data_IF_781857795679
#
_entry.id   IF_781857795679
#
_cell.length_a   1.000
_cell.length_b   1.000
_cell.length_c   1.000
_cell.angle_alpha   90.00
_cell.angle_beta   90.00
_cell.angle_gamma   90.00
#
_symmetry.space_group_name_H-M   'P 1'
#
loop_
_entity.id
_entity.type
_entity.pdbx_description
1 polymer ?
#
# COMPACT_ATOMS: atom_id res chain seq x y z
N UNK A 1 -11.48 3.35 -21.66
CA UNK A 1 -12.60 2.54 -20.75
C UNK A 1 -13.00 1.56 -21.88
N UNK A 2 -12.92 0.25 -21.94
CA UNK A 2 -13.60 -0.54 -23.05
C UNK A 2 -14.57 -1.29 -21.85
N UNK A 3 -15.82 -1.69 -22.02
CA UNK A 3 -16.28 -2.50 -20.79
C UNK A 3 -17.93 -2.76 -21.69
N UNK A 4 -18.22 -4.16 -21.44
CA UNK A 4 -19.71 -4.83 -21.50
C UNK A 4 -19.48 -5.08 -23.27
N UNK A 5 -18.29 -6.04 -23.69
CA UNK A 5 -17.99 -6.20 -25.54
C UNK A 5 -17.63 -7.72 -25.14
N UNK A 6 -18.22 -8.61 -26.01
CA UNK A 6 -17.85 -9.81 -26.20
C UNK A 6 -17.45 -9.71 -27.56
N UNK A 7 -16.49 -10.47 -28.27
CA UNK A 7 -16.01 -10.56 -29.54
C UNK A 7 -16.56 -11.79 -29.44
N UNK A 8 -17.54 -12.16 -30.84
CA UNK A 8 -18.05 -13.54 -30.18
C UNK A 8 -17.25 -14.60 -31.27
N UNK A 9 -17.35 -15.93 -31.03
CA UNK A 9 -16.90 -17.41 -32.11
C UNK A 9 -16.97 -17.25 -33.71
N UNK A 10 -17.89 -16.38 -34.45
CA UNK A 10 -18.05 -16.23 -35.55
C UNK A 10 -17.40 -15.50 -35.82
N UNK A 11 -16.41 -14.21 -35.27
CA UNK A 11 -15.61 -13.15 -35.86
C UNK A 11 -13.83 -14.09 -35.77
N UNK A 12 -13.00 -13.33 -36.51
CA UNK A 12 -11.27 -13.85 -36.39
C UNK A 12 -10.60 -12.27 -36.63
N UNK A 13 -9.75 -12.23 -35.53
CA UNK A 13 -8.97 -11.78 -35.69
C UNK A 13 -7.39 -12.02 -35.67
N UNK A 14 -6.65 -11.59 -37.41
CA UNK A 14 -5.18 -11.67 -37.88
C UNK A 14 -4.19 -10.18 -37.89
N UNK A 15 -2.89 -10.43 -37.97
CA UNK A 15 -2.27 -9.44 -38.44
C UNK A 15 -0.54 -10.01 -37.83
N UNK A 16 0.19 -9.31 -38.26
CA UNK A 16 1.88 -9.28 -37.85
C UNK A 16 2.09 -9.53 -36.55
N UNK A 17 1.65 -9.01 -36.06
CA UNK A 17 2.53 -8.20 -34.24
C UNK A 17 1.49 -7.62 -33.41
N UNK A 18 1.57 -7.61 -32.31
CA UNK A 18 0.68 -7.33 -31.13
C UNK A 18 -0.88 -7.28 -31.78
N UNK A 19 -1.30 -8.25 -31.94
CA UNK A 19 -2.41 -8.85 -32.31
C UNK A 19 -3.31 -9.33 -31.00
N UNK A 20 -4.89 -8.63 -30.81
CA UNK A 20 -5.61 -8.99 -29.98
C UNK A 20 -6.80 -8.88 -30.59
N UNK A 21 -8.11 -9.61 -29.71
CA UNK A 21 -9.49 -9.89 -30.38
C UNK A 21 -9.65 -8.42 -30.06
N UNK A 22 -9.66 -8.10 -28.84
CA UNK A 22 -9.98 -6.40 -28.63
C UNK A 22 -8.97 -5.40 -28.78
N UNK A 23 -8.33 -5.34 -28.31
CA UNK A 23 -7.15 -4.13 -28.94
C UNK A 23 -5.82 -4.43 -28.84
N UNK A 24 -5.27 -4.83 -29.67
CA UNK A 24 -3.82 -4.84 -30.56
C UNK A 24 -2.51 -4.64 -29.46
N UNK A 25 -2.74 -3.37 -29.33
CA UNK A 25 -1.23 -2.68 -28.70
C UNK A 25 -1.67 -1.21 -27.95
N UNK A 26 -0.98 -0.80 -27.18
CA UNK A 26 -1.21 0.46 -26.38
C UNK A 26 0.29 0.80 -26.36
N UNK A 27 0.21 2.40 -26.57
CA UNK A 27 1.43 3.23 -26.53
C UNK A 27 0.86 4.32 -25.79
N UNK A 28 2.33 4.97 -25.05
CA UNK A 28 2.38 6.21 -23.78
C UNK A 28 2.00 6.30 -22.65
N UNK A 29 1.59 6.77 -21.87
CA UNK A 29 1.16 6.48 -20.54
C UNK A 29 -0.39 6.61 -19.47
N UNK A 30 -0.19 5.78 -18.50
CA UNK A 30 -1.73 5.91 -17.74
C UNK A 30 -2.37 4.56 -17.48
N UNK A 31 -3.31 4.66 -17.15
CA UNK A 31 -3.65 3.43 -16.91
C UNK A 31 -5.83 3.12 -18.07
N UNK A 32 -5.56 2.12 -18.77
CA UNK A 32 -6.28 1.62 -19.67
C UNK A 32 -6.95 0.40 -19.24
N UNK A 33 -8.65 0.75 -19.04
CA UNK A 33 -9.58 -0.39 -18.31
C UNK A 33 -10.37 -1.69 -19.08
N UNK A 34 -10.34 -2.78 -19.02
CA UNK A 34 -11.27 -3.52 -19.57
C UNK A 34 -12.24 -4.14 -18.61
N UNK A 35 -13.65 -4.13 -17.97
CA UNK A 35 -14.24 -4.38 -17.94
C UNK A 35 -15.72 -5.34 -18.32
N UNK A 36 -15.81 -6.39 -17.77
CA UNK A 36 -16.88 -7.26 -18.30
C UNK A 36 -16.68 -7.32 -19.89
N UNK A 37 -15.49 -8.08 -20.16
CA UNK A 37 -14.81 -8.04 -21.77
C UNK A 37 -14.35 -9.24 -21.93
N UNK A 38 -14.87 -10.25 -22.89
CA UNK A 38 -14.66 -11.70 -23.76
C UNK A 38 -14.24 -11.20 -25.18
N UNK A 39 -13.42 -12.50 -25.40
CA UNK A 39 -12.93 -13.08 -26.80
C UNK A 39 -12.90 -14.23 -26.57
N UNK A 40 -14.32 -14.84 -27.67
CA UNK A 40 -14.33 -16.09 -28.25
C UNK A 40 -13.77 -15.73 -29.64
N UNK A 41 -13.50 -15.37 -30.39
CA UNK A 41 -13.02 -15.29 -31.82
C UNK A 41 -11.33 -15.94 -31.28
N UNK A 42 -11.04 -16.18 -32.67
CA UNK A 42 -9.44 -16.78 -32.84
C UNK A 42 -8.67 -15.80 -33.03
N UNK A 43 -7.61 -15.89 -32.25
CA UNK A 43 -6.48 -14.55 -32.66
C UNK A 43 -5.89 -15.24 -33.11
N UNK A 44 -5.09 -15.01 -34.01
CA UNK A 44 -3.58 -15.03 -35.05
C UNK A 44 -2.54 -13.92 -35.32
N UNK A 45 -1.53 -14.24 -34.79
CA UNK A 45 -0.22 -13.43 -34.87
C UNK A 45 0.91 -14.40 -35.67
N UNK A 46 1.24 -13.93 -36.99
CA UNK A 46 2.40 -14.48 -37.53
C UNK A 46 3.46 -14.39 -36.92
N UNK A 47 3.93 -12.92 -36.02
CA UNK A 47 5.11 -12.68 -35.37
C UNK A 47 4.33 -12.74 -33.82
N UNK A 48 5.06 -11.30 -32.91
CA UNK A 48 5.03 -11.70 -31.80
C UNK A 48 3.47 -11.23 -30.95
N UNK A 49 3.24 -11.26 -29.46
CA UNK A 49 2.68 -11.15 -28.53
C UNK A 49 0.97 -10.84 -29.22
N UNK A 50 0.66 -12.15 -29.51
CA UNK A 50 -1.03 -12.20 -29.66
C UNK A 50 -1.64 -12.18 -28.15
N UNK A 51 -2.49 -12.17 -28.41
CA UNK A 51 -3.51 -12.40 -27.14
C UNK A 51 -5.35 -12.19 -27.18
N UNK A 52 -6.29 -12.60 -26.53
CA UNK A 52 -7.29 -12.78 -26.62
C UNK A 52 -8.03 -11.16 -26.34
N UNK A 53 -7.77 -10.61 -25.19
CA UNK A 53 -8.28 -8.89 -24.76
C UNK A 53 -7.25 -8.22 -25.38
N UNK A 54 -6.04 -8.13 -24.74
CA UNK A 54 -5.15 -6.97 -25.56
C UNK A 54 -3.43 -7.45 -25.47
N UNK A 55 -2.83 -6.71 -26.43
CA UNK A 55 -1.94 -7.58 -27.15
C UNK A 55 -0.64 -7.23 -26.15
N UNK A 56 -0.21 -5.87 -26.14
CA UNK A 56 0.87 -5.38 -25.22
C UNK A 56 0.51 -3.90 -24.61
N UNK A 57 1.14 -3.51 -23.51
CA UNK A 57 1.73 -2.68 -22.97
C UNK A 57 2.84 -2.35 -23.51
N UNK A 58 2.83 -1.03 -24.94
CA UNK A 58 4.85 -1.21 -25.52
C UNK A 58 5.43 -0.32 -24.12
N UNK A 59 6.47 -0.95 -24.05
CA UNK A 59 7.27 -0.28 -22.95
C UNK A 59 7.48 -0.69 -21.50
N UNK A 60 5.61 -1.39 -21.44
CA UNK A 60 5.51 -1.30 -19.90
C UNK A 60 5.12 -0.16 -19.44
N UNK A 61 4.96 1.04 -20.29
CA UNK A 61 4.54 1.92 -19.92
C UNK A 61 2.86 2.35 -19.23
N UNK A 62 2.10 1.60 -20.06
CA UNK A 62 1.04 1.29 -19.93
C UNK A 62 0.43 0.68 -18.60
N UNK A 63 -0.44 0.86 -17.73
CA UNK A 63 -0.85 -0.35 -16.69
C UNK A 63 -2.13 -0.39 -17.33
N UNK A 64 -2.94 -1.74 -16.65
CA UNK A 64 -4.22 -2.34 -17.28
C UNK A 64 -4.85 -2.55 -16.12
N UNK A 65 -6.06 -2.36 -16.05
CA UNK A 65 -7.31 -2.55 -14.94
C UNK A 65 -7.97 -3.60 -15.76
N UNK A 66 -8.10 -4.59 -15.36
CA UNK A 66 -8.29 -5.93 -16.48
C UNK A 66 -9.11 -6.28 -15.48
N UNK A 67 -11.08 -6.32 -15.85
CA UNK A 67 -11.50 -7.44 -14.34
C UNK A 67 -12.98 -7.70 -14.97
N UNK A 68 -12.83 -8.97 -14.40
CA UNK A 68 -14.40 -10.00 -15.21
C UNK A 68 -14.01 -9.89 -17.00
N UNK A 69 -13.22 -10.64 -17.09
CA UNK A 69 -12.93 -10.86 -18.59
C UNK A 69 -12.16 -12.22 -18.75
N UNK A 70 -12.59 -12.69 -20.14
CA UNK A 70 -11.92 -13.92 -20.67
C UNK A 70 -11.92 -14.24 -21.73
N UNK A 71 -10.92 -15.39 -22.16
CA UNK A 71 -10.68 -16.12 -23.44
C UNK A 71 -11.38 -17.21 -23.23
N UNK A 72 -12.41 -17.69 -24.08
CA UNK A 72 -12.15 -18.95 -25.08
C UNK A 72 -12.13 -19.01 -26.29
N UNK A 73 -11.51 -17.94 -27.47
CA UNK A 73 -10.78 -17.80 -28.82
C UNK A 73 -9.74 -18.47 -28.60
N UNK A 74 -9.10 -19.39 -29.61
CA UNK A 74 -7.91 -20.40 -30.03
C UNK A 74 -7.23 -18.60 -30.30
N UNK A 75 -5.28 -18.65 -29.27
CA UNK A 75 -4.66 -17.56 -29.56
C UNK A 75 -3.56 -18.50 -30.27
N UNK A 76 -3.04 -18.33 -31.42
CA UNK A 76 -2.13 -18.57 -32.26
C UNK A 76 -1.25 -17.62 -32.78
N UNK A 77 0.20 -17.50 -31.75
CA UNK A 77 1.18 -16.64 -32.04
C UNK A 77 2.93 -17.26 -32.72
N UNK A 78 3.39 -16.73 -32.84
CA UNK A 78 4.90 -17.48 -33.25
C UNK A 78 5.98 -17.24 -31.92
N UNK A 79 5.43 -16.48 -31.18
CA UNK A 79 6.21 -16.22 -30.09
C UNK A 79 5.59 -14.85 -28.98
N UNK A 80 5.41 -15.16 -27.62
CA UNK A 80 5.42 -14.26 -26.44
C UNK A 80 3.75 -13.53 -26.75
N UNK A 81 3.09 -14.73 -26.73
CA UNK A 81 1.37 -14.76 -26.73
C UNK A 81 1.27 -15.12 -25.47
N UNK A 82 -0.01 -14.31 -25.06
CA UNK A 82 -1.10 -15.02 -23.80
C UNK A 82 -2.53 -14.94 -24.17
N UNK A 83 -3.14 -15.45 -23.06
CA UNK A 83 -4.62 -15.33 -23.41
C UNK A 83 -5.39 -13.88 -22.96
N UNK A 84 -4.47 -13.28 -21.66
CA UNK A 84 -5.32 -12.13 -21.76
C UNK A 84 -4.37 -10.64 -21.89
N UNK A 85 -2.97 -11.11 -22.05
CA UNK A 85 -2.20 -9.90 -21.90
C UNK A 85 -0.66 -10.13 -22.48
N UNK A 86 -0.94 -10.29 -24.25
CA UNK A 86 0.48 -10.69 -24.17
C UNK A 86 1.84 -10.09 -23.28
N UNK A 87 1.66 -8.84 -22.92
CA UNK A 87 2.57 -7.96 -21.99
C UNK A 87 1.95 -7.18 -21.29
N UNK A 88 1.69 -7.23 -19.93
CA UNK A 88 1.70 -6.16 -18.82
C UNK A 88 2.27 -5.14 -18.45
N UNK A 89 2.04 -4.28 -17.89
CA UNK A 89 2.28 -3.02 -17.48
C UNK A 89 2.55 -3.69 -15.72
N UNK A 90 3.57 -3.07 -15.18
CA UNK A 90 4.25 -3.37 -14.17
C UNK A 90 3.05 -3.06 -12.91
N UNK A 91 2.73 -2.07 -13.01
CA UNK A 91 1.19 -1.93 -11.75
C UNK A 91 0.06 -2.15 -12.43
N UNK A 92 -0.14 -3.46 -13.08
CA UNK A 92 -1.74 -3.26 -13.85
C UNK A 92 -2.16 -4.38 -12.76
N UNK A 93 -3.38 -4.49 -12.67
CA UNK A 93 -4.26 -5.37 -12.05
C UNK A 93 -5.22 -5.93 -12.95
N UNK A 94 -4.94 -7.11 -12.45
CA UNK A 94 -5.94 -8.52 -13.11
C UNK A 94 -6.79 -9.16 -12.25
N UNK A 95 -8.19 -9.25 -12.17
CA UNK A 95 -8.96 -9.99 -11.29
C UNK A 95 -9.79 -10.38 -11.78
N UNK A 96 -10.73 -11.47 -11.47
CA UNK A 96 -11.18 -12.28 -12.01
C UNK A 96 -11.63 -12.61 -13.44
N UNK A 97 -10.34 -13.51 -13.84
CA UNK A 97 -10.23 -13.71 -15.34
C UNK A 97 -10.25 -15.40 -15.43
N UNK A 98 -11.04 -15.34 -16.76
CA UNK A 98 -10.43 -17.06 -17.08
C UNK A 98 -9.99 -17.33 -18.57
N UNK A 99 -9.31 -18.44 -18.78
CA UNK A 99 -9.05 -18.92 -20.21
C UNK A 99 -9.28 -20.51 -20.29
N UNK A 100 -10.14 -20.67 -21.74
CA UNK A 100 -10.51 -22.13 -22.04
C UNK A 100 -9.93 -22.30 -23.56
N UNK A 101 -9.40 -21.01 -24.21
CA UNK A 101 -8.46 -21.23 -25.47
C UNK A 101 -7.42 -21.68 -25.25
N UNK A 102 -7.10 -22.47 -26.31
CA UNK A 102 -5.69 -22.91 -26.60
C UNK A 102 -4.92 -21.48 -27.09
N UNK A 103 -3.79 -21.59 -26.16
CA UNK A 103 -2.34 -20.71 -26.52
C UNK A 103 -1.42 -21.07 -27.26
N UNK A 104 -0.98 -20.66 -28.25
CA UNK A 104 0.45 -21.05 -28.92
C UNK A 104 0.94 -19.59 -29.08
N UNK A 105 2.38 -19.83 -28.53
CA UNK A 105 3.37 -19.12 -29.12
C UNK A 105 3.54 -18.72 -27.80
N UNK A 106 3.47 -19.24 -26.51
CA UNK A 106 3.60 -18.66 -24.96
C UNK A 106 4.99 -18.51 -24.93
N UNK A 107 5.73 -18.23 -24.17
CA UNK A 107 7.62 -18.11 -23.80
C UNK A 107 7.71 -19.12 -22.83
N UNK A 108 6.72 -19.46 -21.71
CA UNK A 108 6.68 -20.61 -20.76
C UNK A 108 5.36 -20.74 -20.32
N UNK A 109 4.78 -22.01 -19.43
CA UNK A 109 3.55 -22.58 -18.97
C UNK A 109 2.88 -21.73 -17.81
N UNK A 110 3.98 -20.86 -16.59
CA UNK A 110 3.32 -19.53 -15.81
C UNK A 110 3.23 -18.29 -16.58
N UNK A 111 3.40 -18.33 -18.05
CA UNK A 111 3.14 -16.75 -18.50
C UNK A 111 1.51 -17.33 -19.69
N UNK A 112 0.68 -17.57 -19.74
CA UNK A 112 -0.01 -18.26 -20.16
C UNK A 112 -0.95 -17.63 -20.60
N UNK A 113 -1.68 -17.00 -19.40
CA UNK A 113 -2.54 -15.82 -19.09
C UNK A 113 -1.88 -14.82 -19.64
N UNK A 114 -0.98 -14.34 -18.98
CA UNK A 114 -0.11 -13.12 -18.70
C UNK A 114 1.17 -13.12 -19.13
N UNK A 115 2.06 -12.41 -19.43
CA UNK A 115 3.20 -11.93 -19.61
C UNK A 115 3.69 -10.57 -18.39
N UNK A 116 4.84 -11.14 -18.12
CA UNK A 116 5.30 -9.70 -17.22
C UNK A 116 5.00 -9.46 -15.54
N UNK A 117 5.44 -8.91 -14.57
CA UNK A 117 5.25 -8.93 -13.35
C UNK A 117 3.71 -7.99 -13.29
N UNK A 118 2.07 -8.04 -12.43
CA UNK A 118 1.39 -7.23 -11.75
C UNK A 118 0.51 -7.88 -10.80
N UNK A 119 -0.39 -7.04 -10.51
CA UNK A 119 -0.65 -7.57 -9.02
C UNK A 119 -1.87 -8.21 -9.74
N UNK A 120 -2.36 -9.48 -9.56
CA UNK A 120 -3.39 -10.37 -9.92
C UNK A 120 -3.94 -11.53 -8.72
N UNK A 121 -5.37 -11.39 -8.87
CA UNK A 121 -6.19 -12.73 -7.93
C UNK A 121 -7.34 -13.36 -8.52
N UNK A 122 -7.81 -14.22 -8.43
CA UNK A 122 -8.93 -15.09 -9.12
C UNK A 122 -8.81 -15.31 -10.67
N UNK A 123 -7.69 -16.09 -11.17
CA UNK A 123 -7.03 -16.18 -11.93
C UNK A 123 -7.40 -17.65 -12.53
N UNK A 124 -7.69 -18.00 -14.05
CA UNK A 124 -8.38 -19.40 -14.22
C UNK A 124 -7.97 -19.88 -15.44
N UNK A 125 -7.51 -21.43 -15.68
CA UNK A 125 -7.33 -21.32 -16.67
C UNK A 125 -7.30 -23.05 -16.73
N UNK A 126 -7.88 -23.64 -18.14
CA UNK A 126 -8.23 -24.78 -18.24
C UNK A 126 -7.11 -25.40 -18.50
N UNK A 127 -6.10 -25.74 -18.02
CA UNK A 127 -4.74 -26.15 -18.35
C UNK A 127 -4.19 -26.13 -16.72
N UNK A 128 -4.67 -25.35 -16.09
CA UNK A 128 -3.69 -25.00 -14.96
C UNK A 128 -2.31 -24.12 -14.77
N UNK A 129 -2.26 -23.95 -15.64
CA UNK A 129 -0.42 -23.38 -15.88
C UNK A 129 -0.02 -22.12 -15.17
N UNK A 130 -0.76 -21.06 -15.19
CA UNK A 130 -0.93 -19.78 -14.96
C UNK A 130 -2.47 -19.17 -14.36
N UNK A 131 -2.52 -19.52 -12.49
CA UNK A 131 -3.90 -19.29 -12.09
C UNK A 131 -4.65 -20.89 -11.75
N UNK A 132 -5.60 -20.46 -11.26
CA UNK A 132 -6.03 -21.98 -10.21
C UNK A 132 -6.58 -22.59 -11.88
N UNK A 133 -6.71 -24.37 -11.78
CA UNK A 133 -7.53 -25.60 -12.54
C UNK A 133 -8.90 -25.59 -12.89
N UNK A 134 -9.63 -25.41 -14.34
CA UNK A 134 -10.99 -25.16 -14.28
C UNK A 134 -11.09 -26.65 -15.00
N UNK A 135 -12.10 -26.83 -14.67
CA UNK A 135 -12.93 -28.53 -15.75
C UNK A 135 -13.53 -28.25 -16.56
N UNK A 136 -13.70 -28.90 -18.03
CA UNK A 136 -15.08 -29.26 -18.40
C UNK A 136 -16.45 -29.10 -17.66
N UNK A 137 -15.87 -29.62 -16.44
CA UNK A 137 -17.85 -30.10 -15.71
C UNK A 137 -17.93 -28.65 -14.98
N UNK A 138 -16.86 -28.34 -14.54
CA UNK A 138 -16.94 -27.32 -13.72
C UNK A 138 -17.51 -25.90 -14.58
N UNK A 139 -17.22 -26.18 -16.10
CA UNK A 139 -17.29 -24.98 -16.79
C UNK A 139 -19.39 -24.98 -17.26
N UNK A 140 -19.35 -26.32 -17.25
CA UNK A 140 -21.01 -26.83 -17.87
C UNK A 140 -21.89 -26.24 -16.84
N UNK A 141 -21.72 -27.13 -15.20
CA UNK A 141 -22.40 -27.34 -14.08
C UNK A 141 -23.06 -26.52 -13.22
N UNK A 142 -22.62 -24.98 -13.98
CA UNK A 142 -22.75 -23.77 -13.38
C UNK A 142 -21.89 -23.11 -11.77
N UNK A 143 -21.16 -24.69 -11.67
CA UNK A 143 -20.01 -24.02 -10.57
C UNK A 143 -19.48 -23.35 -10.83
N UNK A 144 -19.00 -22.49 -12.11
CA UNK A 144 -17.47 -21.86 -12.07
C UNK A 144 -18.12 -20.32 -12.58
N UNK A 145 -19.13 -20.32 -13.30
CA UNK A 145 -20.25 -19.28 -12.87
C UNK A 145 -20.39 -18.54 -11.65
N UNK A 146 -20.58 -19.61 -10.72
CA UNK A 146 -20.86 -19.43 -9.02
C UNK A 146 -19.50 -18.89 -8.22
N UNK A 147 -18.51 -19.37 -8.99
CA UNK A 147 -17.23 -19.06 -8.15
C UNK A 147 -17.05 -17.64 -8.68
N UNK A 148 -17.02 -17.54 -10.12
CA UNK A 148 -16.53 -16.36 -10.64
C UNK A 148 -17.43 -14.88 -10.10
N UNK A 149 -18.66 -15.45 -9.62
CA UNK A 149 -19.27 -14.45 -9.02
C UNK A 149 -19.22 -14.28 -7.63
N UNK A 150 -18.02 -14.90 -6.96
CA UNK A 150 -17.44 -14.76 -5.51
C UNK A 150 -18.50 -14.80 -4.54
N UNK A 151 -19.62 -15.72 -5.26
CA UNK A 151 -20.70 -16.29 -4.49
C UNK A 151 -22.10 -15.21 -3.64
N UNK A 152 -21.68 -13.96 -4.83
CA UNK A 152 -22.21 -12.67 -4.45
C UNK A 152 -23.76 -13.04 -4.42
N UNK A 153 -24.28 -11.41 -3.65
CA UNK A 153 -25.69 -11.55 -3.82
C UNK A 153 -26.32 -10.72 -4.58
N UNK A 154 -27.00 -11.13 -6.07
CA UNK A 154 -27.43 -10.56 -6.35
C UNK A 154 -26.76 -9.53 -7.82
N UNK A 155 -25.48 -9.30 -8.00
CA UNK A 155 -24.95 -8.28 -8.69
C UNK A 155 -23.90 -9.23 -8.89
N UNK A 156 -24.36 -10.00 -10.59
CA UNK A 156 -24.04 -11.02 -11.00
C UNK A 156 -23.23 -10.73 -12.12
N UNK A 157 -21.95 -10.12 -12.34
CA UNK A 157 -21.12 -9.70 -13.92
C UNK A 157 -20.83 -11.24 -14.77
N UNK A 158 -21.31 -12.50 -14.22
CA UNK A 158 -21.59 -13.71 -15.05
C UNK A 158 -22.55 -14.36 -14.57
N UNK A 159 -22.95 -15.18 -15.74
CA UNK A 159 -24.12 -15.60 -15.96
C UNK A 159 -24.06 -16.77 -16.78
N UNK A 160 -25.24 -17.82 -16.52
CA UNK A 160 -25.11 -19.26 -17.09
C UNK A 160 -26.78 -19.51 -16.61
N UNK A 161 -27.30 -19.82 -18.06
CA UNK A 161 -28.12 -20.49 -18.43
C UNK A 161 -28.34 -22.23 -18.28
N UNK A 162 -28.77 -22.97 -17.30
CA UNK A 162 -28.83 -23.97 -16.49
C UNK A 162 -30.37 -24.50 -16.96
N UNK A 163 -31.09 -24.30 -16.08
CA UNK A 163 -32.67 -25.01 -16.10
C UNK A 163 -33.49 -23.68 -15.89
N UNK A 164 -33.41 -22.63 -16.51
CA UNK A 164 -34.46 -21.50 -17.40
C UNK A 164 -35.44 -21.43 -18.44
N UNK A 165 -35.23 -22.94 -18.72
CA UNK A 165 -35.92 -22.88 -20.44
C UNK A 165 -35.38 -22.46 -21.39
N UNK A 166 -34.10 -22.02 -21.31
CA UNK A 166 -33.37 -21.51 -22.60
C UNK A 166 -32.30 -22.57 -22.61
N UNK A 167 -31.07 -22.76 -23.72
CA UNK A 167 -30.50 -23.83 -24.13
C UNK A 167 -29.55 -23.45 -23.09
N UNK A 168 -29.03 -25.04 -22.33
CA UNK A 168 -27.90 -24.28 -21.31
C UNK A 168 -26.85 -23.98 -21.95
N UNK A 169 -26.14 -22.78 -20.93
CA UNK A 169 -24.65 -22.60 -21.77
C UNK A 169 -23.11 -23.86 -21.33
N UNK A 170 -22.65 -24.11 -22.14
CA UNK A 170 -21.45 -24.35 -22.18
C UNK A 170 -20.06 -23.88 -21.35
N UNK A 171 -20.20 -22.66 -20.47
CA UNK A 171 -19.54 -21.83 -19.93
C UNK A 171 -20.28 -20.48 -19.43
N UNK A 172 -19.62 -19.69 -18.30
CA UNK A 172 -20.37 -18.07 -18.05
C UNK A 172 -19.96 -17.30 -18.94
N UNK A 173 -20.77 -16.59 -19.12
CA UNK A 173 -20.98 -15.28 -19.83
C UNK A 173 -21.04 -14.48 -19.31
N UNK A 174 -20.89 -12.85 -19.63
CA UNK A 174 -21.02 -11.89 -19.65
C UNK A 174 -22.51 -11.25 -19.87
N UNK A 175 -23.10 -11.81 -20.50
CA UNK A 175 -24.61 -11.26 -20.59
C UNK A 175 -25.71 -11.55 -19.99
N UNK A 176 -26.71 -10.41 -19.18
CA UNK A 176 -27.53 -10.60 -18.51
C UNK A 176 -28.76 -11.51 -19.17
N UNK A 177 -29.14 -11.69 -20.44
CA UNK A 177 -29.86 -12.36 -20.88
C UNK A 177 -29.80 -13.58 -20.50
N UNK A 178 -29.04 -14.24 -20.06
CA UNK A 178 -29.09 -15.72 -19.00
C UNK A 178 -28.74 -15.85 -17.92
N UNK A 179 -29.00 -17.12 -17.29
CA UNK A 179 -29.57 -17.36 -15.89
C UNK A 179 -28.67 -16.49 -14.96
N UNK A 180 -28.59 -16.25 -13.54
CA UNK A 180 -28.14 -15.73 -12.49
C UNK A 180 -28.16 -17.66 -12.04
N UNK A 181 -27.19 -17.88 -11.64
CA UNK A 181 -26.67 -19.29 -11.16
C UNK A 181 -26.46 -18.91 -9.38
N UNK A 182 -27.51 -19.79 -8.45
CA UNK A 182 -27.45 -20.00 -7.63
C UNK A 182 -26.88 -21.33 -6.96
N UNK A 183 -26.16 -21.77 -5.92
CA UNK A 183 -25.87 -22.99 -5.35
C UNK A 183 -27.05 -23.61 -4.37
N UNK A 184 -27.44 -24.99 -5.07
CA UNK A 184 -28.30 -25.74 -4.38
C UNK A 184 -27.65 -26.17 -2.86
N UNK A 185 -28.21 -26.12 -1.61
CA UNK A 185 -27.41 -26.47 -0.52
C UNK A 185 -27.69 -25.19 0.50
N UNK A 186 -26.71 -25.53 1.38
CA UNK A 186 -26.44 -24.53 2.66
C UNK A 186 -25.26 -23.75 1.99
N UNK A 187 -25.49 -22.93 2.25
CA UNK A 187 -24.35 -21.77 2.15
C UNK A 187 -24.05 -20.83 3.53
N UNK A 188 -22.56 -20.84 3.56
CA UNK A 188 -22.17 -19.58 4.72
C UNK A 188 -22.60 -18.51 4.83
N UNK A 189 -23.04 -17.91 6.11
CA UNK A 189 -23.14 -16.10 6.02
C UNK A 189 -22.74 -15.85 4.90
N UNK A 190 -21.40 -15.84 4.72
CA UNK A 190 -20.42 -14.62 3.64
C UNK A 190 -21.09 -15.34 2.28
N UNK A 191 -21.74 -16.22 1.83
CA UNK A 191 -22.00 -17.17 0.77
C UNK A 191 -21.73 -18.25 -0.10
N UNK A 192 -20.24 -18.76 0.85
CA UNK A 192 -19.26 -19.51 0.74
C UNK A 192 -20.44 -20.78 0.53
N UNK A 193 -20.08 -21.78 0.23
CA UNK A 193 -20.45 -23.43 0.41
C UNK A 193 -20.39 -24.06 1.58
N UNK A 194 -21.57 -24.57 2.63
CA UNK A 194 -21.59 -25.13 4.03
C UNK A 194 -21.31 -26.23 3.89
N UNK A 195 -20.44 -26.99 3.14
CA UNK A 195 -20.41 -28.53 2.76
C UNK A 195 -20.37 -28.56 1.59
N UNK A 196 -20.97 -30.01 1.06
CA UNK A 196 -21.45 -30.43 -0.20
C UNK A 196 -22.53 -29.76 -0.74
N UNK A 197 -22.11 -28.70 -1.48
CA UNK A 197 -23.35 -28.24 -2.78
C UNK A 197 -23.37 -29.29 -3.75
N UNK A 198 -25.35 -29.45 -3.65
CA UNK A 198 -25.82 -30.83 -4.46
C UNK A 198 -26.00 -30.23 -5.83
N UNK A 199 -25.37 -29.32 -6.38
CA UNK A 199 -25.69 -28.71 -7.87
C UNK A 199 -25.73 -27.38 -7.98
N UNK A 200 -26.33 -26.80 -8.83
CA UNK A 200 -26.33 -25.11 -9.27
C UNK A 200 -27.99 -25.30 -10.16
N UNK A 201 -28.46 -23.96 -9.66
CA UNK A 201 -29.77 -23.90 -10.55
C UNK A 201 -29.48 -22.52 -11.01
N UNK A 202 -30.75 -22.29 -11.93
CA UNK A 202 -30.88 -21.05 -11.79
C UNK A 202 -31.76 -20.30 -10.81
N UNK A 203 -32.70 -21.30 -9.96
CA UNK A 203 -33.47 -20.53 -9.06
C UNK A 203 -32.98 -20.56 -8.01
N UNK A 204 -32.97 -19.24 -7.45
CA UNK A 204 -32.21 -19.20 -5.67
C UNK A 204 -32.99 -20.30 -4.77
N UNK A 205 -32.73 -21.40 -4.68
CA UNK A 205 -33.22 -22.38 -3.28
C UNK A 205 -31.98 -22.67 -2.52
N UNK A 206 -31.12 -21.67 -2.39
CA UNK A 206 -30.18 -21.59 -1.14
C UNK A 206 -30.68 -21.44 0.01
N UNK A 207 -29.95 -22.20 1.21
CA UNK A 207 -30.58 -21.82 2.49
C UNK A 207 -28.85 -21.38 3.09
N UNK A 208 -28.95 -20.03 4.01
CA UNK A 208 -27.75 -19.33 4.32
C UNK A 208 -27.82 -19.81 6.03
N UNK A 209 -26.71 -20.35 6.11
CA UNK A 209 -26.61 -20.42 7.85
C UNK A 209 -26.26 -18.47 8.40
N UNK A 210 -27.09 -18.54 9.53
CA UNK A 210 -27.02 -17.48 10.40
C UNK A 210 -25.59 -17.43 11.05
N UNK A 211 -25.10 -15.93 10.93
CA UNK A 211 -23.83 -15.45 11.29
C UNK A 211 -23.82 -16.29 13.03
N UNK A 212 -22.59 -16.69 13.04
CA UNK A 212 -21.98 -17.00 14.09
C UNK A 212 -21.37 -16.07 14.80
N UNK A 213 -21.62 -15.18 15.84
CA UNK A 213 -20.71 -13.98 16.33
C UNK A 213 -19.89 -14.09 17.53
N UNK A 214 -18.09 -13.98 17.52
CA UNK A 214 -18.17 -14.35 18.37
C UNK A 214 -17.11 -13.18 19.32
N UNK A 215 -17.33 -12.35 20.34
CA UNK A 215 -16.98 -10.73 20.72
C UNK A 215 -17.33 -9.60 19.57
N UNK A 216 -18.68 -10.18 19.37
CA UNK A 216 -19.54 -8.82 17.75
C UNK A 216 -19.09 -9.09 17.11
N UNK A 217 -18.18 -10.21 16.38
CA UNK A 217 -17.82 -10.43 15.09
C UNK A 217 -18.25 -11.84 14.25
N UNK A 218 -18.30 -11.89 13.83
CA UNK A 218 -18.69 -13.25 12.59
C UNK A 218 -17.32 -14.14 12.39
N UNK A 219 -17.28 -15.15 13.43
CA UNK A 219 -16.46 -15.83 12.77
C UNK A 219 -16.12 -16.24 11.24
N UNK A 220 -17.20 -16.65 10.52
CA UNK A 220 -17.21 -16.85 9.07
C UNK A 220 -16.81 -15.44 8.12
N UNK A 221 -17.48 -14.32 8.14
CA UNK A 221 -17.35 -13.23 7.56
C UNK A 221 -16.69 -12.18 8.35
N UNK A 222 -17.10 -12.11 9.30
CA UNK A 222 -15.78 -10.75 9.59
C UNK A 222 -17.06 -9.74 9.89
N UNK A 223 -18.23 -9.96 9.42
CA UNK A 223 -19.64 -8.53 10.04
C UNK A 223 -19.65 -8.91 11.04
N UNK A 224 -20.38 -7.21 11.60
CA UNK A 224 -20.32 -6.89 13.22
C UNK A 224 -21.89 -7.21 13.59
N UNK A 225 -21.68 -8.08 14.58
CA UNK A 225 -23.68 -7.29 15.17
C UNK A 225 -23.99 -6.16 15.41
N UNK A 226 -24.85 -5.99 15.17
CA UNK A 226 -24.97 -4.40 15.22
C UNK A 226 -25.76 -4.23 16.90
N UNK A 227 -25.95 -5.34 17.67
CA UNK A 227 -26.34 -5.55 19.04
C UNK A 227 -25.06 -5.42 19.74
N UNK A 228 -23.72 -5.67 19.50
CA UNK A 228 -22.09 -6.30 20.77
C UNK A 228 -22.31 -4.59 21.53
N UNK A 229 -22.73 -3.36 20.70
CA UNK A 229 -22.24 -2.40 21.25
C UNK A 229 -22.74 -1.28 21.34
N UNK A 230 -23.59 -0.82 22.32
CA UNK A 230 -24.85 0.17 22.54
C UNK A 230 -24.22 1.66 22.62
N UNK A 231 -25.37 2.17 21.98
CA UNK A 231 -25.31 3.86 21.63
C UNK A 231 -25.72 4.64 22.87
N UNK A 232 -25.27 5.54 23.39
CA UNK A 232 -25.68 6.75 23.90
C UNK A 232 -25.64 7.85 23.32
N UNK A 233 -26.55 8.80 23.40
CA UNK A 233 -26.67 10.14 22.45
C UNK A 233 -26.04 10.14 21.02
N UNK A 234 -26.05 9.16 20.41
CA UNK A 234 -25.25 8.56 18.99
C UNK A 234 -23.93 8.57 19.26
N UNK A 235 -23.66 8.02 19.77
CA UNK A 235 -21.91 7.48 20.39
C UNK A 235 -21.96 6.69 20.76
N UNK A 236 -21.15 5.46 20.45
CA UNK A 236 -20.54 4.24 20.97
C UNK A 236 -20.00 4.05 22.26
N UNK A 237 -20.67 3.29 23.00
CA UNK A 237 -19.70 3.32 24.69
C UNK A 237 -18.86 2.16 24.66
N UNK A 238 -17.13 2.48 24.64
CA UNK A 238 -16.34 0.84 24.80
C UNK A 238 -15.84 1.12 25.71
N UNK A 239 -15.97 -0.12 26.65
CA UNK A 239 -15.04 -0.08 28.09
C UNK A 239 -14.47 -1.22 27.97
N UNK A 240 -13.88 -1.99 26.44
CA UNK A 240 -13.28 -3.28 26.49
C UNK A 240 -12.61 -3.42 25.15
N UNK A 241 -11.54 -4.13 25.21
CA UNK A 241 -10.82 -4.56 24.03
C UNK A 241 -11.83 -5.20 23.00
N UNK A 242 -12.48 -6.13 23.41
CA UNK A 242 -13.80 -6.84 22.40
C UNK A 242 -14.68 -5.60 21.52
N UNK A 243 -15.13 -4.84 22.72
CA UNK A 243 -15.60 -3.68 22.04
C UNK A 243 -15.13 -2.80 21.12
N UNK A 244 -14.11 -2.52 21.64
CA UNK A 244 -12.49 -1.54 20.42
C UNK A 244 -12.23 -2.60 19.18
N UNK A 245 -12.03 -3.49 19.61
CA UNK A 245 -11.86 -4.49 18.19
C UNK A 245 -13.14 -4.98 16.92
N UNK A 246 -14.76 -4.78 17.77
CA UNK A 246 -15.45 -4.72 16.97
C UNK A 246 -16.08 -3.46 16.37
N UNK A 247 -15.59 -2.24 16.77
CA UNK A 247 -15.68 -0.57 16.11
C UNK A 247 -14.65 -0.57 15.43
N UNK A 248 -13.60 -0.80 15.54
CA UNK A 248 -12.72 -1.58 14.40
C UNK A 248 -13.05 -1.76 13.52
N UNK A 249 -13.66 -3.32 13.22
CA UNK A 249 -14.50 -3.39 12.15
C UNK A 249 -15.35 -2.99 11.54
N UNK A 250 -16.00 -2.60 12.27
CA UNK A 250 -17.28 -1.49 12.38
C UNK A 250 -17.43 -0.41 10.91
N UNK A 251 -15.82 0.13 11.94
CA UNK A 251 -15.86 1.24 11.02
C UNK A 251 -14.66 0.73 9.50
N UNK A 252 -14.63 -0.04 9.59
CA UNK A 252 -13.69 -0.70 8.47
C UNK A 252 -14.38 -1.56 7.18
N UNK A 253 -15.50 -1.61 7.73
CA UNK A 253 -16.41 -2.27 6.77
C UNK A 253 -17.00 -0.83 5.85
N UNK A 254 -17.19 0.05 6.64
CA UNK A 254 -17.00 1.17 5.60
C UNK A 254 -18.53 1.94 6.68
N UNK A 255 -18.21 2.32 7.72
CA UNK A 255 -19.16 3.14 8.80
C UNK A 255 -18.26 4.12 9.43
N UNK A 256 -17.31 4.90 8.36
CA UNK A 256 -16.64 5.73 8.27
C UNK A 256 -16.47 6.96 9.63
N UNK A 257 -17.94 7.66 9.82
CA UNK A 257 -18.49 8.42 10.49
C UNK A 257 -19.32 7.74 11.53
N UNK A 258 -18.89 6.68 12.59
CA UNK A 258 -19.16 6.21 13.39
C UNK A 258 -18.85 7.33 14.23
N UNK A 259 -18.87 7.63 15.79
CA UNK A 259 -18.11 8.12 16.69
C UNK A 259 -18.56 7.05 18.63
N UNK A 260 -17.04 7.00 18.76
CA UNK A 260 -17.08 6.16 19.78
C UNK A 260 -17.05 7.01 20.99
N UNK A 261 -17.05 6.69 22.47
CA UNK A 261 -15.78 6.91 23.43
C UNK A 261 -15.12 5.93 24.44
N UNK A 262 -14.67 6.23 25.08
CA UNK A 262 -14.17 5.04 25.92
C UNK A 262 -14.70 5.24 27.45
N UNK A 263 -14.95 4.04 27.95
CA UNK A 263 -15.70 4.85 29.63
C UNK A 263 -14.88 3.46 30.38
N UNK A 264 -13.42 2.90 29.58
CA UNK A 264 -12.85 2.56 30.67
C UNK A 264 -11.41 2.62 29.68
N UNK A 265 -10.04 2.08 30.86
CA UNK A 265 -9.22 1.94 30.58
C UNK A 265 -8.80 0.55 29.89
N UNK A 266 -8.58 0.44 28.49
CA UNK A 266 -8.37 -0.71 27.67
C UNK A 266 -6.95 -1.10 27.39
N UNK A 267 -7.00 -2.36 27.68
CA UNK A 267 -6.07 -3.74 27.31
C UNK A 267 -5.82 -3.64 25.84
N UNK A 268 -4.87 -2.97 25.24
CA UNK A 268 -5.24 -3.82 23.51
C UNK A 268 -4.34 -4.76 23.04
N UNK A 269 -3.76 -5.42 23.75
CA UNK A 269 -2.43 -6.08 23.41
C UNK A 269 -2.46 -7.30 22.96
N UNK A 270 -3.76 -7.92 23.00
CA UNK A 270 -4.09 -9.12 22.40
C UNK A 270 -4.56 -8.74 21.01
N UNK A 271 -5.11 -7.68 20.10
CA UNK A 271 -5.24 -7.55 18.97
C UNK A 271 -4.05 -6.63 18.28
N UNK A 272 -3.25 -7.43 17.67
CA UNK A 272 -2.14 -7.19 17.13
C UNK A 272 -2.33 -7.29 15.59
N UNK A 273 -3.10 -7.47 15.01
CA UNK A 273 -3.49 -7.29 13.46
C UNK A 273 -3.90 -6.67 13.01
N UNK A 274 -3.70 -5.86 11.38
CA UNK A 274 -4.08 -4.69 10.85
C UNK A 274 -5.62 -4.76 10.34
N UNK A 275 -6.28 -5.76 10.90
CA UNK A 275 -7.89 -5.94 10.85
C UNK A 275 -8.49 -4.94 12.18
N UNK A 276 -7.51 -5.57 13.36
CA UNK A 276 -8.17 -4.91 14.30
C UNK A 276 -7.43 -3.41 14.83
N UNK A 277 -6.77 -2.63 13.85
CA UNK A 277 -6.49 -1.02 13.71
C UNK A 277 -8.35 -0.69 13.07
N UNK A 278 -8.31 0.89 13.92
CA UNK A 278 -9.44 1.61 13.67
C UNK A 278 -9.20 2.60 12.07
N UNK A 279 -9.67 2.28 11.17
CA UNK A 279 -9.13 2.43 9.66
C UNK A 279 -8.37 1.73 9.58
N UNK A 280 -7.83 1.93 7.55
CA UNK A 280 -7.09 1.33 6.87
C UNK A 280 -6.21 2.26 6.61
N UNK A 281 -5.69 3.05 7.10
CA UNK A 281 -4.95 4.64 6.53
C UNK A 281 -3.67 4.72 7.92
N UNK A 282 -2.88 4.19 7.97
CA UNK A 282 -1.47 4.15 9.20
C UNK A 282 -0.96 5.09 8.38
N UNK A 283 -0.28 5.84 9.13
CA UNK A 283 1.45 6.35 9.51
C UNK A 283 1.83 6.45 10.54
N UNK A 284 3.56 6.82 10.84
CA UNK A 284 3.86 6.67 11.96
C UNK A 284 3.55 8.08 12.91
N UNK A 285 3.61 9.07 12.01
CA UNK A 285 3.24 10.33 12.64
C UNK A 285 1.72 10.93 12.53
N UNK A 286 1.46 11.02 11.61
CA UNK A 286 -0.46 10.83 11.31
C UNK A 286 -1.25 10.46 9.97
N UNK A 287 -2.42 9.84 10.27
CA UNK A 287 -2.79 8.97 9.08
C UNK A 287 -3.78 9.92 8.13
N UNK A 288 -3.87 11.32 8.14
CA UNK A 288 -4.18 12.18 7.63
C UNK A 288 -3.61 13.66 8.21
N UNK A 289 -3.27 14.07 7.03
CA UNK A 289 -2.82 15.47 7.20
C UNK A 289 -3.90 16.55 6.00
N UNK A 290 -4.05 17.95 6.71
CA UNK A 290 -5.13 18.35 5.98
C UNK A 290 -4.26 19.86 5.22
N UNK A 291 -4.66 20.33 4.47
CA UNK A 291 -4.10 21.94 3.82
C UNK A 291 -3.47 22.32 4.78
N UNK A 292 -2.52 22.66 4.30
CA UNK A 292 -1.60 23.63 5.29
C UNK A 292 -0.87 23.18 6.43
N UNK A 293 -0.93 22.00 6.84
CA UNK A 293 -0.44 21.06 7.82
C UNK A 293 1.10 21.78 8.25
N UNK A 294 1.79 21.85 8.90
CA UNK A 294 3.16 21.84 8.96
C UNK A 294 3.47 20.98 10.22
N UNK A 295 4.27 20.06 9.53
CA UNK A 295 5.19 19.17 10.87
C UNK A 295 6.67 19.69 11.50
N UNK A 296 7.19 20.29 12.32
CA UNK A 296 8.16 20.82 12.61
C UNK A 296 8.96 19.82 13.71
N UNK A 297 10.11 19.23 13.53
CA UNK A 297 11.33 18.73 14.49
C UNK A 297 10.47 17.41 15.10
N UNK A 298 9.91 16.77 13.98
CA UNK A 298 9.18 15.62 14.22
C UNK A 298 10.36 14.09 13.67
N UNK A 299 10.17 12.85 13.92
CA UNK A 299 10.99 11.86 13.52
C UNK A 299 10.09 10.70 13.46
N UNK A 300 10.21 9.50 12.50
CA UNK A 300 9.16 8.26 12.99
C UNK A 300 10.77 7.30 12.35
N UNK A 301 10.71 6.24 13.79
CA UNK A 301 12.42 5.09 13.15
C UNK A 301 11.11 3.84 13.75
N UNK A 302 9.93 3.91 13.20
CA UNK A 302 9.36 2.50 14.06
C UNK A 302 8.68 2.03 12.93
N UNK A 303 8.82 1.17 12.28
CA UNK A 303 7.94 0.25 11.14
C UNK A 303 6.39 0.48 11.25
N UNK A 304 6.05 1.17 10.35
CA UNK A 304 4.15 1.19 10.18
C UNK A 304 4.14 0.08 9.16
N UNK A 305 2.73 -0.68 9.60
CA UNK A 305 1.88 -1.87 8.97
C UNK A 305 0.43 -0.79 8.54
N UNK A 306 -0.08 -1.79 7.69
CA UNK A 306 -1.23 -1.59 6.47
C UNK A 306 -0.97 0.27 6.34
N UNK A 307 -0.41 0.64 5.45
CA UNK A 307 -0.02 2.05 5.00
C UNK A 307 -0.42 1.39 3.62
N UNK A 308 -1.44 2.92 3.34
CA UNK A 308 -1.77 2.76 1.96
C UNK A 308 -0.59 3.65 0.63
N UNK A 309 0.07 3.57 -0.17
CA UNK A 309 0.52 4.29 -0.89
C UNK A 309 2.35 4.65 -0.53
N UNK A 310 2.63 3.73 -0.12
CA UNK A 310 4.12 3.84 0.60
C UNK A 310 4.46 5.47 1.27
N UNK A 311 3.69 5.60 2.28
CA UNK A 311 3.83 6.63 2.79
C UNK A 311 3.69 6.63 4.53
N UNK A 312 5.09 6.13 4.80
CA UNK A 312 5.20 5.74 6.12
C UNK A 312 5.27 6.92 7.50
N UNK A 313 5.53 8.23 6.87
CA UNK A 313 5.63 9.21 7.57
C UNK A 313 4.33 9.70 7.93
N UNK A 314 3.89 10.35 6.90
CA UNK A 314 2.68 11.12 7.11
C UNK A 314 1.58 11.02 6.02
N UNK A 315 0.42 10.48 6.03
CA UNK A 315 -0.79 11.19 4.94
C UNK A 315 -1.44 12.30 4.46
N UNK A 316 -1.59 12.49 3.45
CA UNK A 316 -1.91 13.87 3.06
C UNK A 316 -2.53 13.97 1.79
N UNK A 317 -3.23 14.57 1.38
CA UNK A 317 -4.26 15.24 0.31
C UNK A 317 -3.28 16.00 -0.84
N UNK A 318 -2.51 17.21 0.24
CA UNK A 318 -1.98 18.39 -0.69
C UNK A 318 -0.49 18.74 -0.07
N UNK A 319 0.61 18.31 0.00
CA UNK A 319 1.94 18.04 0.36
C UNK A 319 1.83 19.10 1.55
N UNK A 320 2.40 18.40 2.78
CA UNK A 320 2.29 19.45 3.84
C UNK A 320 3.69 19.68 4.17
N UNK A 321 3.94 21.19 5.46
CA UNK A 321 5.31 21.79 4.71
C UNK A 321 6.13 20.54 5.90
N UNK A 322 7.25 19.83 5.84
CA UNK A 322 7.94 19.40 6.54
C UNK A 322 9.42 20.18 6.66
N UNK A 323 9.61 20.57 8.21
CA UNK A 323 10.60 21.21 8.56
C UNK A 323 11.79 20.04 9.83
N UNK A 324 12.81 20.08 9.62
CA UNK A 324 13.56 19.65 10.62
C UNK A 324 13.11 18.04 10.95
N UNK A 325 12.43 17.21 9.60
CA UNK A 325 11.47 15.65 9.89
C UNK A 325 12.85 14.72 9.63
N UNK A 326 12.32 13.70 10.21
CA UNK A 326 12.88 12.71 9.76
C UNK A 326 12.56 11.00 9.98
N UNK A 327 13.27 10.50 8.95
CA UNK A 327 12.10 9.17 8.93
C UNK A 327 13.74 7.82 8.59
N UNK A 328 13.40 6.29 8.99
CA UNK A 328 14.59 5.42 8.99
C UNK A 328 13.91 4.59 7.42
N UNK A 329 13.05 4.39 7.64
CA UNK A 329 12.26 3.61 6.37
C UNK A 329 11.10 4.95 5.55
N UNK A 330 10.93 5.33 3.86
CA UNK A 330 10.92 5.97 3.54
C UNK A 330 11.57 6.74 2.43
N UNK A 331 10.77 8.03 2.05
CA UNK A 331 11.42 9.00 0.93
C UNK A 331 10.33 10.34 1.88
N UNK A 332 9.57 10.41 2.14
CA UNK A 332 8.41 11.89 2.45
C UNK A 332 9.53 12.96 3.42
N UNK A 333 10.60 11.96 3.94
CA UNK A 333 11.11 13.62 4.91
C UNK A 333 13.04 12.91 4.35
N UNK A 334 13.64 13.73 5.99
CA UNK A 334 14.72 13.26 5.47
C UNK A 334 15.04 11.74 6.05
N UNK A 335 15.64 11.32 5.16
CA UNK A 335 15.98 9.93 5.43
C UNK A 335 17.60 9.29 6.60
N UNK A 336 17.42 8.97 7.34
CA UNK A 336 18.76 8.30 8.22
C UNK A 336 18.06 7.07 8.84
N UNK A 337 19.71 6.49 8.44
CA UNK A 337 20.04 5.51 9.26
C UNK A 337 19.72 4.69 9.86
N UNK A 338 19.90 3.34 10.54
CA UNK A 338 19.78 3.58 12.57
C UNK A 338 21.12 3.45 12.88
N UNK A 339 22.33 3.39 12.41
CA UNK A 339 24.06 3.67 13.04
C UNK A 339 23.30 5.45 13.25
N UNK A 340 22.75 6.15 12.42
CA UNK A 340 22.66 7.68 12.90
C UNK A 340 22.17 7.56 13.74
N UNK A 341 20.68 7.10 14.26
CA UNK A 341 19.89 6.87 15.35
C UNK A 341 20.17 6.56 16.45
N UNK A 342 21.36 5.96 16.20
CA UNK A 342 22.34 5.14 17.77
C UNK A 342 23.22 6.21 17.98
N UNK A 343 24.06 6.58 17.42
CA UNK A 343 25.18 7.02 17.67
C UNK A 343 25.24 8.87 17.97
N UNK A 344 24.02 9.20 17.96
CA UNK A 344 23.80 10.72 18.46
C UNK A 344 23.69 11.69 17.37
N UNK A 345 23.61 11.42 16.27
CA UNK A 345 24.11 12.20 14.98
C UNK A 345 22.58 12.16 14.71
N UNK A 346 21.39 12.05 14.96
CA UNK A 346 19.87 11.93 14.71
C UNK A 346 19.57 13.20 15.68
N UNK A 347 20.37 13.18 17.02
CA UNK A 347 20.18 13.99 18.16
C UNK A 347 20.68 15.38 18.37
N UNK A 348 21.52 15.56 17.60
CA UNK A 348 22.23 16.56 17.02
C UNK A 348 21.52 17.21 15.54
N UNK A 349 20.82 16.34 14.64
CA UNK A 349 20.52 16.86 13.88
C UNK A 349 18.78 18.00 13.98
N UNK A 350 17.95 16.52 15.08
CA UNK A 350 17.28 17.10 16.38
C UNK A 350 17.15 18.59 16.77
N UNK A 351 18.45 19.37 16.82
CA UNK A 351 18.90 20.39 17.36
C UNK A 351 19.32 21.40 16.86
N UNK A 352 18.85 21.31 15.61
CA UNK A 352 19.42 22.49 14.47
C UNK A 352 20.75 22.32 14.07
N UNK A 353 21.54 21.14 14.46
CA UNK A 353 22.98 20.71 14.55
C UNK A 353 23.76 21.47 15.42
N UNK A 354 22.60 21.98 16.62
CA UNK A 354 23.72 22.64 17.86
C UNK A 354 24.18 21.58 18.65
N UNK A 355 25.71 21.88 18.65
CA UNK A 355 26.05 20.94 19.67
C UNK A 355 26.21 21.53 20.93
N UNK A 356 25.74 20.18 21.66
CA UNK A 356 25.28 20.38 23.14
C UNK A 356 24.10 21.10 23.01
N UNK A 357 23.02 21.42 21.99
CA UNK A 357 21.40 21.33 21.91
C UNK A 357 20.28 21.05 23.27
N UNK A 358 19.66 21.33 23.35
CA UNK A 358 18.86 21.42 24.58
C UNK A 358 17.33 21.14 24.54
N UNK A 359 16.99 20.74 22.83
CA UNK A 359 15.69 20.80 22.36
C UNK A 359 15.54 19.05 22.63
N UNK A 360 16.27 18.09 22.17
CA UNK A 360 16.58 16.44 22.46
C UNK A 360 17.89 16.56 23.23
N UNK A 361 18.01 15.27 23.52
CA UNK A 361 18.64 14.75 24.81
C UNK A 361 19.10 13.37 23.84
N UNK A 362 19.95 12.77 24.06
CA UNK A 362 20.37 10.95 24.39
C UNK A 362 21.77 10.99 25.18
N UNK A 363 21.32 9.70 25.93
CA UNK A 363 22.17 9.02 26.30
C UNK A 363 23.26 7.36 25.63
N UNK A 364 24.23 8.19 24.76
CA UNK A 364 25.02 7.23 24.02
C UNK A 364 25.68 6.07 24.63
N UNK A 365 25.10 5.10 24.09
CA UNK A 365 25.21 3.86 24.23
C UNK A 365 24.36 3.28 25.25
N UNK A 366 23.10 3.80 25.95
CA UNK A 366 22.29 3.46 26.97
C UNK A 366 20.75 3.49 25.87
N UNK A 367 20.63 5.24 25.59
CA UNK A 367 19.01 5.05 24.71
C UNK A 367 19.39 4.52 23.48
N UNK A 368 18.23 3.94 22.75
CA UNK A 368 17.82 3.42 21.47
C UNK A 368 17.18 4.41 20.71
N UNK A 369 17.47 5.92 20.87
CA UNK A 369 16.74 6.96 19.91
C UNK A 369 16.60 8.39 20.70
N UNK A 370 16.81 9.08 20.10
CA UNK A 370 16.43 10.77 21.10
C UNK A 370 15.56 10.80 21.45
N UNK A 371 15.41 11.48 22.37
CA UNK A 371 14.37 11.99 23.60
C UNK A 371 13.86 13.20 23.68
N UNK A 372 12.98 13.78 24.41
CA UNK A 372 12.56 14.93 25.16
C UNK A 372 13.20 15.39 26.43
N UNK A 373 13.31 13.83 27.08
CA UNK A 373 13.50 14.25 28.34
C UNK A 373 14.72 14.68 28.35
N UNK A 374 15.30 15.83 29.62
CA UNK A 374 16.55 16.65 29.82
C UNK A 374 17.12 15.95 30.88
N UNK A 375 16.41 15.01 31.85
CA UNK A 375 17.30 13.80 32.39
C UNK A 375 18.50 12.80 31.50
N UNK A 376 17.94 12.68 30.16
CA UNK A 376 19.49 12.56 29.27
C UNK A 376 20.08 12.94 29.01
N UNK A 377 21.41 12.71 28.33
CA UNK A 377 22.54 13.74 27.75
C UNK A 377 22.55 14.52 26.61
N UNK A 378 23.04 15.89 26.85
CA UNK A 378 23.40 15.90 25.51
C UNK A 378 24.21 16.22 24.65
N UNK A 379 24.19 15.50 23.31
CA UNK A 379 25.54 14.99 22.60
C UNK A 379 25.97 16.67 21.98
N UNK A 380 27.56 16.03 22.16
CA UNK A 380 28.28 16.98 21.69
C UNK A 380 28.66 16.75 20.14
N UNK A 381 28.84 17.48 19.13
CA UNK A 381 29.61 17.48 18.29
C UNK A 381 31.25 17.58 17.97
N UNK A 382 31.96 16.33 17.71
CA UNK A 382 33.14 16.84 17.85
C UNK A 382 34.10 16.23 16.99
N UNK A 383 34.68 16.46 16.11
CA UNK A 383 35.57 16.11 15.14
C UNK A 383 34.75 15.75 13.68
N UNK A 384 33.53 15.57 13.91
CA UNK A 384 32.66 14.61 13.23
C UNK A 384 32.49 13.09 13.54
N UNK A 385 32.27 12.97 15.27
CA UNK A 385 31.50 12.40 16.12
C UNK A 385 31.06 12.66 17.19
N UNK A 386 30.01 12.32 17.79
CA UNK A 386 28.98 12.52 18.56
C UNK A 386 29.33 12.29 20.05
N UNK A 387 29.15 12.73 21.52
CA UNK A 387 29.56 12.40 22.27
C UNK A 387 29.16 12.98 23.79
N UNK A 388 28.60 12.12 25.12
CA UNK A 388 28.25 12.98 26.06
C UNK A 388 29.41 13.56 26.75
N UNK A 389 30.23 13.14 26.22
CA UNK A 389 31.54 13.69 27.10
C UNK A 389 32.41 15.11 26.86
N UNK A 390 32.23 16.19 27.53
CA UNK A 390 33.12 17.32 26.85
C UNK A 390 34.69 17.04 27.44
N UNK A 391 35.16 15.78 27.17
CA UNK A 391 36.48 15.98 28.23
C UNK A 391 37.57 16.64 27.07
N UNK A 392 37.93 17.74 26.58
CA UNK A 392 38.82 17.80 25.57
C UNK A 392 39.24 19.38 25.46
N UNK A 393 38.84 20.40 25.75
CA UNK A 393 39.01 22.07 25.47
C UNK A 393 40.20 22.27 26.96
N UNK A 394 41.05 21.83 26.69
CA UNK A 394 42.08 22.43 28.26
C UNK A 394 42.56 23.50 28.14
N UNK A 395 42.61 24.21 29.43
CA UNK A 395 42.73 25.11 29.53
C UNK A 395 44.45 25.40 29.43
N UNK A 396 44.92 26.48 28.77
CA UNK A 396 46.45 27.02 28.85
C UNK A 396 47.28 26.80 27.83
N UNK A 397 47.41 27.58 27.06
CA UNK A 397 48.56 28.08 26.34
C UNK A 397 48.36 29.50 25.77
N UNK A 398 49.08 30.17 25.98
CA UNK A 398 49.67 31.78 24.95
C UNK A 398 50.41 31.55 24.12
N UNK A 399 50.01 30.63 23.01
CA UNK A 399 51.44 31.16 21.96
C UNK A 399 51.33 32.21 21.42
N UNK A 400 52.64 32.89 21.20
CA UNK A 400 52.50 34.27 20.47
C UNK A 400 53.12 33.79 18.93
N UNK A 401 52.30 34.62 18.76
CA UNK A 401 53.20 34.28 16.84
C UNK A 401 54.60 35.12 16.70
N UNK A 402 55.74 34.86 15.92
CA UNK A 402 56.52 35.23 15.30
C UNK A 402 56.68 37.02 15.04
N UNK A 403 54.98 37.30 14.76
CA UNK A 403 55.12 38.68 14.03
C UNK A 403 54.41 39.91 15.36
N UNK A 404 53.72 39.47 16.06
CA UNK A 404 53.64 40.62 17.08
C UNK A 404 52.07 40.78 16.66
N UNK A 405 50.97 40.96 15.71
CA UNK A 405 50.26 41.87 15.50
C UNK A 405 48.78 40.91 15.77
N UNK A 406 47.75 41.68 16.76
CA UNK A 406 46.48 42.03 16.96
C UNK A 406 45.73 41.77 15.09
N UNK A 407 45.06 40.98 14.75
CA UNK A 407 43.76 41.15 13.15
C UNK A 407 42.40 41.39 13.48
N UNK A 408 41.58 40.89 14.80
CA UNK A 408 40.44 40.87 14.75
C UNK A 408 39.78 41.23 16.04
N UNK A 409 39.06 42.44 16.68
CA UNK A 409 38.77 42.78 18.24
C UNK A 409 36.97 42.63 18.19
N UNK A 410 36.51 42.44 18.50
CA UNK A 410 35.10 42.34 19.08
C UNK A 410 34.88 42.28 20.62
N UNK A 411 33.31 42.86 20.74
CA UNK A 411 32.71 42.92 22.27
C UNK A 411 32.28 41.45 22.63
N UNK A 412 32.12 41.65 23.96
CA UNK A 412 31.78 40.16 25.03
C UNK A 412 29.57 39.40 24.01
N UNK A 413 29.51 40.42 23.11
CA UNK A 413 28.57 40.42 22.25
C UNK A 413 28.55 40.35 20.74
N UNK A 414 29.68 39.59 20.44
CA UNK A 414 30.15 39.63 19.33
C UNK A 414 30.40 40.48 18.21
N UNK A 415 30.19 41.98 18.62
CA UNK A 415 29.99 43.06 17.75
C UNK A 415 31.74 43.42 16.92
N UNK A 416 32.22 43.37 15.71
CA UNK A 416 33.32 43.55 15.40
C UNK A 416 34.24 45.62 16.12
N UNK A 417 34.97 45.60 16.32
CA UNK A 417 35.94 46.74 16.92
C UNK A 417 36.91 46.97 16.18
N UNK A 418 37.10 48.36 15.84
CA UNK A 418 38.65 48.72 15.08
C UNK A 418 39.57 48.71 16.28
N UNK A 419 39.66 49.14 18.37
CA UNK A 419 40.00 49.55 18.82
C UNK A 419 39.69 48.62 19.75
N UNK A 420 41.12 48.19 21.32
CA UNK A 420 40.09 47.82 22.38
C UNK A 420 39.80 49.28 23.37
N UNK A 421 38.44 48.27 23.57
CA UNK A 421 37.65 49.27 24.55
C UNK A 421 37.65 48.81 25.91
N UNK A 422 37.78 49.85 26.88
CA UNK A 422 37.61 49.61 28.67
C UNK A 422 36.84 48.30 28.42
N UNK A 423 37.22 47.54 29.17
CA UNK A 423 36.31 46.66 29.98
C UNK A 423 36.78 44.74 28.85
N UNK A 424 35.58 44.22 28.96
CA UNK A 424 36.15 42.79 28.11
C UNK A 424 35.70 42.86 26.86
N UNK A 425 37.03 42.58 25.95
CA UNK A 425 37.19 42.03 24.66
C UNK A 425 37.34 40.67 24.41
N UNK A 426 36.76 40.43 22.94
CA UNK A 426 37.73 39.04 22.49
C UNK A 426 38.08 39.80 21.16
N UNK A 427 39.05 38.64 21.15
CA UNK A 427 40.23 39.13 20.28
C UNK A 427 40.45 37.74 19.17
N UNK A 428 41.12 38.09 17.80
CA UNK A 428 40.85 37.04 17.58
C UNK A 428 42.21 37.11 16.77
N UNK A 429 43.12 36.78 16.93
CA UNK A 429 44.44 36.63 16.37
C UNK A 429 44.79 36.32 14.99
N UNK A 430 45.90 36.39 13.97
CA UNK A 430 46.64 36.33 12.47
C UNK A 430 45.77 34.09 12.12
N UNK A 431 45.54 33.60 13.07
CA UNK A 431 45.34 32.17 13.10
C UNK A 431 43.77 31.83 13.47
N UNK A 432 43.00 32.82 13.69
CA UNK A 432 41.68 32.97 13.43
C UNK A 432 41.23 32.30 14.93
N UNK A 433 41.92 32.39 16.21
CA UNK A 433 41.80 32.17 17.46
C UNK A 433 41.05 33.26 18.26
N UNK A 434 39.88 33.27 18.88
CA UNK A 434 39.40 34.36 19.61
C UNK A 434 39.57 34.08 20.99
N UNK A 435 40.08 35.20 21.91
CA UNK A 435 40.28 35.23 23.11
C UNK A 435 40.01 36.19 23.81
N UNK A 436 39.34 35.91 25.15
CA UNK A 436 38.89 37.63 26.04
C UNK A 436 40.10 38.33 26.67
N UNK A 437 39.97 39.37 26.13
CA UNK A 437 41.37 40.32 26.94
C UNK A 437 40.37 41.74 28.10
N UNK A 438 41.05 41.96 29.34
CA UNK A 438 40.75 42.89 29.84
C UNK A 438 41.25 44.20 29.82
N UNK A 439 40.57 45.55 29.07
CA UNK A 439 41.29 46.43 29.36
C UNK A 439 41.05 47.70 30.33
N UNK A 440 41.56 48.24 31.41
CA UNK A 440 41.31 49.24 32.99
C UNK A 440 41.01 50.34 32.48
#
# INVERSE_FOLDING_TARGET
MIKNLVLDNTCSVSGASYVAGIAGGTSGTGTVTFRNVGNEAAVTASGLNAAGIVGVSMGGTINFSITNCYNTGDVTGSKQSAAICAYVGKKSVLKNIYNTGKIGGYDSADKKLYRNTCTSSCLYDIEGMQGDSITPEMLASGEFAFILNCNLRGESPWYQSLDNELTPDGHPTLSPSHGTVYALGTLNCNGTASGDVSGYSNTDKSVRTPHEFENGICSVCEDVDPGFVTMTDSVYEIGTAAQLNWFAHYVNLGTVNAKAKLTDDIDYTEYTTVKSMIGKESAGISGWLGLSAELTNCYNIGSVTGMQADRPFARYSARPYFVNCYETIGNQVINVTTEQVENGALCNMLNDSVSGGDTFFQTLGEDLHPVLFGSRQKVYEVNGSYTNNVVGIRENAIDKSEDGKIQRIYSVDGVRRGNLQKGINIVINGKGKAKKVYVK
#
